data_IF_860938711471
#
_entry.id   IF_860938711471
#
_cell.length_a   1.000
_cell.length_b   1.000
_cell.length_c   1.000
_cell.angle_alpha   90.00
_cell.angle_beta   90.00
_cell.angle_gamma   90.00
#
_symmetry.space_group_name_H-M   'P 1'
#
loop_
_entity.id
_entity.type
_entity.pdbx_description
1 polymer ?
#
# COMPACT_ATOMS: atom_id res chain seq x y z
N UNK A 1 30.07 -5.05 22.87
CA UNK A 1 29.62 -4.03 23.15
C UNK A 1 29.35 -2.63 22.75
N UNK A 2 30.01 -3.12 21.44
CA UNK A 2 30.02 -2.27 20.06
C UNK A 2 29.33 -2.25 18.99
N UNK A 3 29.15 -3.33 19.00
CA UNK A 3 27.66 -3.78 17.63
C UNK A 3 26.72 -2.88 18.27
N UNK A 4 25.91 -2.84 19.43
CA UNK A 4 24.77 -2.41 19.24
C UNK A 4 23.94 -0.87 19.07
N UNK A 5 25.44 -0.18 19.27
CA UNK A 5 25.25 1.63 18.89
C UNK A 5 25.33 2.10 17.37
N UNK A 6 26.01 0.55 16.33
CA UNK A 6 25.53 1.38 15.01
C UNK A 6 23.92 0.46 14.45
N UNK A 7 23.46 0.14 15.03
CA UNK A 7 21.97 -0.40 14.30
C UNK A 7 21.06 0.97 15.08
N UNK A 8 21.18 1.58 16.45
CA UNK A 8 20.45 2.94 16.48
C UNK A 8 20.60 4.29 16.11
N UNK A 9 22.24 4.36 14.73
CA UNK A 9 22.01 5.22 13.91
C UNK A 9 21.22 5.16 12.90
N UNK A 10 21.01 4.02 12.21
CA UNK A 10 20.27 3.74 11.38
C UNK A 10 19.27 3.81 10.91
N UNK A 11 18.63 3.75 11.93
CA UNK A 11 17.23 4.13 12.63
C UNK A 11 16.94 5.67 12.81
N UNK A 12 18.04 6.11 13.14
CA UNK A 12 17.45 7.98 13.80
C UNK A 12 17.48 8.75 12.48
N UNK A 13 18.32 7.79 10.98
CA UNK A 13 18.71 8.70 9.98
C UNK A 13 17.71 9.13 8.81
N UNK A 14 16.68 7.58 8.97
CA UNK A 14 15.37 7.70 8.51
C UNK A 14 14.15 8.59 9.15
N UNK A 15 14.40 9.49 10.19
CA UNK A 15 13.32 10.08 10.48
C UNK A 15 14.16 11.75 9.94
N UNK A 16 15.42 11.94 9.61
CA UNK A 16 16.12 12.68 9.40
C UNK A 16 15.67 13.08 7.27
N UNK A 17 15.74 12.21 6.85
CA UNK A 17 14.91 12.84 5.74
C UNK A 17 13.55 13.36 5.29
N UNK A 18 12.89 12.94 5.95
CA UNK A 18 11.02 13.48 6.05
C UNK A 18 11.55 15.03 6.13
N UNK A 19 12.14 15.60 7.29
CA UNK A 19 12.23 16.79 7.79
C UNK A 19 13.05 17.97 7.09
N UNK A 20 13.40 17.55 6.42
CA UNK A 20 14.39 18.78 5.93
C UNK A 20 14.36 19.39 4.26
N UNK A 21 13.01 19.00 3.86
CA UNK A 21 12.25 19.83 2.96
C UNK A 21 11.31 20.60 3.02
N UNK A 22 11.03 21.09 4.34
CA UNK A 22 9.68 21.59 4.55
C UNK A 22 9.85 22.89 5.57
N UNK A 23 10.05 23.91 5.32
CA UNK A 23 9.86 25.60 5.63
C UNK A 23 8.77 25.59 5.21
N UNK A 24 7.86 25.71 6.05
CA UNK A 24 6.63 25.89 5.88
C UNK A 24 6.59 27.23 6.16
N UNK A 25 6.65 28.33 5.40
CA UNK A 25 5.84 29.40 5.80
C UNK A 25 4.56 29.70 5.94
N UNK A 26 3.80 29.77 6.70
CA UNK A 26 2.66 29.73 7.32
C UNK A 26 1.65 31.41 6.54
N UNK A 27 0.93 31.27 5.48
CA UNK A 27 0.00 31.72 4.68
C UNK A 27 -1.19 32.18 5.48
N UNK A 28 -2.00 32.95 6.09
CA UNK A 28 -3.42 32.76 6.48
C UNK A 28 -3.96 32.83 5.23
N UNK A 29 -5.06 32.09 4.90
CA UNK A 29 -5.85 32.20 4.07
C UNK A 29 -7.40 32.20 4.84
N UNK A 30 -8.31 33.49 4.39
CA UNK A 30 -9.47 33.73 4.71
C UNK A 30 -10.50 32.50 4.28
N UNK A 31 -11.07 32.89 5.08
CA UNK A 31 -12.70 31.82 5.02
C UNK A 31 -13.46 32.39 3.74
N UNK A 32 -13.75 31.25 3.00
CA UNK A 32 -15.01 31.47 2.17
C UNK A 32 -15.58 30.23 2.27
N UNK A 33 -16.75 30.01 2.90
CA UNK A 33 -18.05 28.93 2.81
C UNK A 33 -18.33 28.54 1.24
N UNK A 34 -18.73 27.59 0.86
CA UNK A 34 -19.62 27.67 0.05
C UNK A 34 -19.93 25.50 -0.08
N UNK A 35 -20.89 25.13 0.24
CA UNK A 35 -21.51 24.09 0.24
C UNK A 35 -21.49 23.76 -1.45
N UNK A 36 -21.45 22.53 -1.77
CA UNK A 36 -22.32 21.79 -2.17
C UNK A 36 -21.22 20.30 -2.44
N UNK A 37 -21.21 19.22 -2.07
CA UNK A 37 -20.80 17.87 -2.73
C UNK A 37 -22.09 17.39 -3.78
N UNK A 38 -21.67 17.60 -5.09
CA UNK A 38 -22.19 17.07 -6.13
C UNK A 38 -21.46 15.78 -6.73
N UNK A 39 -21.82 15.01 -6.34
CA UNK A 39 -21.26 13.53 -7.56
C UNK A 39 -21.44 13.32 -8.54
N UNK A 40 -20.54 13.99 -9.65
CA UNK A 40 -21.33 13.81 -10.89
C UNK A 40 -20.32 12.63 -10.90
N UNK A 41 -21.65 11.14 -11.85
CA UNK A 41 -21.77 10.61 -12.45
C UNK A 41 -20.95 10.86 -13.94
N UNK A 42 -20.20 10.86 -14.38
CA UNK A 42 -19.49 11.06 -15.96
C UNK A 42 -19.86 9.62 -16.38
N UNK A 43 -21.37 9.25 -16.90
CA UNK A 43 -21.46 8.19 -18.46
C UNK A 43 -20.75 9.14 -19.65
N UNK A 44 -20.02 8.90 -19.91
CA UNK A 44 -19.74 9.47 -21.44
C UNK A 44 -19.43 8.22 -22.53
N UNK A 45 -19.85 7.05 -23.02
CA UNK A 45 -19.36 6.25 -23.74
C UNK A 45 -18.39 6.93 -24.82
N UNK A 46 -17.35 6.34 -25.08
CA UNK A 46 -16.48 6.74 -26.24
C UNK A 46 -17.17 4.69 -27.10
N UNK A 47 -17.66 5.64 -28.33
CA UNK A 47 -17.06 4.36 -28.92
C UNK A 47 -16.26 4.20 -29.94
N UNK A 48 -15.73 3.21 -30.00
CA UNK A 48 -14.41 2.57 -30.06
C UNK A 48 -15.00 1.39 -31.24
N UNK A 49 -14.17 1.29 -32.58
CA UNK A 49 -14.52 -0.22 -33.08
C UNK A 49 -14.40 -1.49 -32.37
N UNK A 50 -15.22 -2.48 -32.21
CA UNK A 50 -14.77 -3.61 -32.08
C UNK A 50 -15.24 -4.50 -33.47
N UNK A 51 -14.42 -4.80 -33.24
CA UNK A 51 -14.17 -6.75 -33.99
C UNK A 51 -14.41 -7.57 -33.12
N UNK A 52 -15.44 -8.03 -33.14
CA UNK A 52 -16.26 -9.20 -32.35
C UNK A 52 -15.33 -10.39 -32.29
N UNK A 53 -14.60 -10.62 -30.96
CA UNK A 53 -14.63 -11.74 -30.88
C UNK A 53 -15.34 -12.75 -29.38
N UNK A 54 -16.25 -12.60 -29.20
CA UNK A 54 -17.34 -13.61 -28.43
C UNK A 54 -16.43 -14.92 -28.40
N UNK A 55 -15.66 -14.97 -26.88
CA UNK A 55 -15.52 -15.99 -26.37
C UNK A 55 -15.92 -15.63 -24.83
N UNK A 56 -16.57 -16.42 -23.86
CA UNK A 56 -17.14 -16.45 -22.54
C UNK A 56 -16.49 -17.77 -22.21
N UNK A 57 -15.83 -17.18 -21.30
CA UNK A 57 -14.76 -17.80 -20.04
C UNK A 57 -16.03 -18.26 -19.36
N UNK A 58 -16.36 -19.75 -18.61
CA UNK A 58 -16.68 -20.08 -18.24
C UNK A 58 -16.37 -19.85 -16.61
N UNK A 59 -15.65 -19.30 -16.28
CA UNK A 59 -15.21 -18.96 -14.75
C UNK A 59 -14.73 -17.49 -14.46
N UNK A 60 -15.35 -16.71 -15.33
CA UNK A 60 -15.89 -15.60 -14.45
C UNK A 60 -16.26 -15.56 -13.49
N UNK A 61 -16.10 -15.28 -12.11
CA UNK A 61 -17.11 -14.43 -11.44
C UNK A 61 -17.32 -13.31 -11.71
N UNK A 62 -18.94 -13.30 -11.26
CA UNK A 62 -19.47 -12.17 -11.54
C UNK A 62 -18.75 -10.80 -11.06
N UNK A 63 -18.97 -9.83 -12.08
CA UNK A 63 -18.37 -8.37 -10.87
C UNK A 63 -19.10 -8.04 -10.00
N UNK A 64 -19.04 -7.92 -9.12
CA UNK A 64 -19.05 -7.50 -7.67
C UNK A 64 -19.73 -6.09 -7.37
N UNK A 65 -19.18 -5.39 -8.50
CA UNK A 65 -19.84 -3.94 -8.55
C UNK A 65 -18.50 -2.96 -7.55
N UNK A 66 -18.23 -1.91 -7.37
CA UNK A 66 -17.67 -1.36 -6.48
C UNK A 66 -17.99 -1.33 -4.96
N UNK A 67 -17.10 -2.12 -4.28
CA UNK A 67 -17.47 -2.09 -3.11
C UNK A 67 -17.93 -0.99 -2.15
N UNK A 68 -18.76 -0.78 -1.36
CA UNK A 68 -19.52 0.69 -0.68
C UNK A 68 -18.64 1.00 0.54
N UNK A 69 -18.13 2.15 0.29
CA UNK A 69 -17.37 2.92 1.34
C UNK A 69 -18.10 3.17 2.28
N UNK A 70 -17.56 2.50 3.71
CA UNK A 70 -17.69 2.83 5.05
C UNK A 70 -17.08 4.52 5.24
N UNK A 71 -17.58 5.40 6.47
CA UNK A 71 -17.09 6.35 6.81
C UNK A 71 -16.62 5.73 8.31
N UNK A 72 -15.37 6.00 8.17
CA UNK A 72 -14.25 5.29 9.49
C UNK A 72 -13.94 6.64 10.13
N UNK A 73 -14.50 6.36 10.88
CA UNK A 73 -14.83 7.93 12.41
C UNK A 73 -13.40 7.81 13.18
N UNK A 74 -12.84 8.75 13.45
CA UNK A 74 -11.80 8.68 14.61
C UNK A 74 -12.31 8.51 16.02
N UNK A 75 -11.84 7.95 16.82
CA UNK A 75 -12.39 7.49 17.82
C UNK A 75 -11.89 8.77 18.78
N UNK A 76 -12.54 8.90 19.16
CA UNK A 76 -12.26 10.34 20.24
C UNK A 76 -11.66 9.54 21.21
N UNK A 77 -9.99 10.57 21.18
CA UNK A 77 -9.15 10.51 22.57
C UNK A 77 -9.95 10.40 23.12
N UNK A 78 -9.81 9.98 24.80
CA UNK A 78 -10.58 10.62 25.71
C UNK A 78 -9.66 9.17 26.59
N UNK A 79 -10.05 9.95 27.97
CA UNK A 79 -9.87 8.98 29.57
C UNK A 79 -11.03 7.56 29.02
N UNK A 80 -11.73 7.78 28.53
CA UNK A 80 -12.83 6.90 27.64
C UNK A 80 -12.16 5.39 27.07
N UNK A 81 -11.26 5.74 26.68
CA UNK A 81 -10.27 4.78 25.59
C UNK A 81 -9.12 4.42 26.60
N UNK A 82 -8.35 4.90 27.60
CA UNK A 82 -7.19 4.25 28.24
C UNK A 82 -7.53 2.63 28.96
N UNK A 83 -6.72 1.69 28.10
CA UNK A 83 -7.14 0.11 28.19
C UNK A 83 -5.33 -0.05 28.02
N UNK A 84 -5.22 -0.87 29.17
CA UNK A 84 -4.04 -1.63 28.97
C UNK A 84 -4.39 -2.91 27.88
N UNK A 85 -3.49 -3.03 27.05
CA UNK A 85 -3.63 -4.17 25.90
C UNK A 85 -2.24 -4.98 25.90
N UNK A 86 -3.23 -6.30 26.10
CA UNK A 86 -2.17 -7.43 25.57
C UNK A 86 -1.54 -7.95 24.13
N UNK A 87 -0.44 -7.82 23.87
CA UNK A 87 -0.23 -8.47 22.83
C UNK A 87 -0.77 -9.61 22.05
N UNK A 88 -1.19 -9.81 21.05
CA UNK A 88 -2.16 -11.31 20.84
C UNK A 88 -1.10 -11.68 19.69
N UNK A 89 -1.03 -13.30 20.02
CA UNK A 89 -0.19 -14.19 19.38
C UNK A 89 -0.99 -14.26 18.07
N UNK A 90 -0.43 -13.88 16.97
CA UNK A 90 -0.26 -14.07 15.19
C UNK A 90 0.70 -14.66 14.87
N UNK A 91 -0.03 -14.94 14.00
CA UNK A 91 0.93 -16.33 12.52
C UNK A 91 1.20 -15.03 11.43
N UNK A 92 1.97 -15.13 10.76
CA UNK A 92 2.63 -14.50 9.57
C UNK A 92 2.44 -15.38 8.52
N UNK A 93 2.56 -15.98 7.40
CA UNK A 93 2.31 -16.68 6.29
C UNK A 93 2.27 -15.99 5.01
N UNK A 94 3.91 -15.68 3.97
CA UNK A 94 4.10 -15.17 3.11
C UNK A 94 2.97 -15.87 1.93
N UNK A 95 2.54 -15.36 1.01
CA UNK A 95 1.35 -16.02 0.08
C UNK A 95 2.00 -15.38 -1.12
N UNK A 96 0.80 -15.83 -2.17
CA UNK A 96 0.71 -15.26 -3.51
C UNK A 96 2.40 -15.09 -4.65
N UNK A 97 1.77 -14.50 -5.43
CA UNK A 97 3.22 -14.57 -6.55
C UNK A 97 4.11 -13.54 -6.09
N UNK A 98 4.72 -13.05 -7.15
CA UNK A 98 6.19 -12.10 -7.00
C UNK A 98 5.57 -10.55 -7.06
N UNK A 99 6.90 -10.01 -5.70
CA UNK A 99 6.33 -8.14 -5.64
C UNK A 99 7.01 -7.82 -6.53
N UNK A 100 7.05 -6.83 -7.33
CA UNK A 100 8.20 -5.95 -8.07
C UNK A 100 7.74 -5.11 -7.01
N UNK A 101 8.91 -4.10 -6.51
CA UNK A 101 8.87 -3.17 -5.61
C UNK A 101 10.03 -2.04 -6.06
N UNK A 102 9.45 -0.85 -7.07
CA UNK A 102 10.45 -0.24 -7.29
C UNK A 102 9.99 1.63 -6.62
N UNK A 103 11.31 1.85 -5.59
CA UNK A 103 11.08 2.91 -4.72
C UNK A 103 12.62 3.80 -4.62
N UNK A 104 13.35 2.95 -5.59
CA UNK A 104 14.77 3.85 -5.82
C UNK A 104 15.16 3.90 -7.12
N UNK A 105 15.55 5.19 -7.49
CA UNK A 105 15.94 6.26 -6.70
C UNK A 105 14.49 6.86 -6.73
N UNK A 106 14.56 7.26 -5.31
CA UNK A 106 12.88 7.72 -5.05
C UNK A 106 12.68 9.33 -5.42
N UNK A 107 13.82 10.03 -5.46
CA UNK A 107 13.73 11.54 -5.86
C UNK A 107 14.51 11.02 -7.47
N UNK A 108 13.96 11.05 -8.64
CA UNK A 108 14.61 10.78 -9.83
C UNK A 108 15.12 12.03 -10.35
N UNK A 109 16.25 12.45 -10.86
CA UNK A 109 16.92 13.27 -11.41
C UNK A 109 17.46 13.22 -12.86
N UNK A 110 16.76 11.96 -13.38
CA UNK A 110 17.16 11.98 -15.38
C UNK A 110 16.01 10.77 -15.32
N UNK A 111 15.82 10.94 -16.72
CA UNK A 111 15.13 9.61 -17.56
C UNK A 111 15.85 8.37 -17.17
N UNK A 112 14.79 7.42 -17.29
CA UNK A 112 15.55 5.88 -17.43
C UNK A 112 15.02 4.83 -17.10
N UNK A 113 15.08 3.67 -16.86
CA UNK A 113 15.11 2.67 -15.77
C UNK A 113 14.28 2.40 -14.32
N UNK A 114 13.72 2.52 -13.63
CA UNK A 114 13.99 2.79 -12.75
C UNK A 114 14.15 1.42 -11.45
N UNK A 115 13.62 0.48 -12.10
CA UNK A 115 13.73 -0.74 -11.83
C UNK A 115 13.02 -1.82 -12.61
N UNK A 116 13.93 -3.10 -13.13
CA UNK A 116 13.12 -3.95 -13.98
C UNK A 116 13.63 -5.61 -13.64
N UNK A 117 12.76 -6.53 -13.89
CA UNK A 117 12.95 -7.65 -13.60
C UNK A 117 11.87 -8.79 -14.21
N UNK A 118 12.62 -9.87 -14.62
CA UNK A 118 11.10 -10.84 -15.20
C UNK A 118 10.74 -11.39 -14.59
N UNK A 119 9.49 -11.81 -14.66
CA UNK A 119 8.30 -12.58 -13.73
C UNK A 119 7.15 -13.47 -14.57
N UNK A 120 6.90 -14.67 -13.94
CA UNK A 120 5.76 -15.02 -14.71
C UNK A 120 4.61 -15.58 -13.58
N UNK A 121 3.45 -16.21 -13.99
CA UNK A 121 2.75 -16.27 -13.23
C UNK A 121 1.96 -14.81 -12.11
N UNK A 122 1.31 -15.27 -10.79
CA UNK A 122 0.58 -14.01 -10.27
C UNK A 122 2.07 -12.97 -9.81
N UNK A 123 2.08 -11.87 -10.71
CA UNK A 123 2.94 -10.91 -9.77
C UNK A 123 2.10 -9.54 -9.37
N UNK A 124 2.80 -8.75 -8.56
CA UNK A 124 2.28 -7.56 -8.35
C UNK A 124 3.73 -6.43 -8.38
N UNK A 125 3.56 -5.54 -9.11
CA UNK A 125 4.29 -4.15 -9.22
C UNK A 125 3.76 -3.25 -8.42
N UNK A 126 4.85 -2.29 -7.65
CA UNK A 126 4.14 -1.40 -6.83
C UNK A 126 5.30 -0.15 -7.24
N UNK A 127 5.22 1.24 -7.83
CA UNK A 127 6.33 2.03 -8.25
C UNK A 127 6.06 3.47 -7.20
N UNK A 128 6.87 3.96 -6.54
CA UNK A 128 6.98 5.06 -6.07
C UNK A 128 8.05 6.35 -6.01
N UNK A 129 8.04 7.37 -7.08
CA UNK A 129 9.18 8.21 -7.40
C UNK A 129 8.33 9.31 -7.73
N UNK A 130 9.11 10.15 -7.22
CA UNK A 130 9.21 11.83 -7.50
C UNK A 130 9.99 12.02 -8.61
N UNK A 131 8.87 13.13 -8.97
CA UNK A 131 9.72 14.05 -10.23
C UNK A 131 10.70 15.23 -9.67
N UNK A 132 12.42 14.97 -9.51
CA UNK A 132 12.81 15.62 -8.64
C UNK A 132 14.02 16.53 -10.24
N UNK A 133 12.98 16.71 -11.48
CA UNK A 133 13.97 16.73 -12.49
C UNK A 133 13.35 18.29 -12.68
N UNK A 134 13.47 19.28 -13.20
CA UNK A 134 13.13 20.62 -13.78
C UNK A 134 11.92 20.53 -15.06
N UNK A 135 11.83 19.43 -15.54
CA UNK A 135 11.15 18.90 -16.83
C UNK A 135 9.84 18.41 -16.43
N UNK A 136 8.53 17.84 -17.28
CA UNK A 136 7.19 17.30 -17.29
C UNK A 136 7.98 15.84 -17.58
N UNK A 137 7.96 14.74 -16.69
CA UNK A 137 7.54 13.46 -16.96
C UNK A 137 6.44 12.49 -16.92
N UNK A 138 6.78 11.58 -17.59
CA UNK A 138 5.68 10.68 -16.63
C UNK A 138 6.57 9.19 -16.79
N UNK A 139 5.46 8.34 -15.80
CA UNK A 139 5.88 7.29 -15.13
C UNK A 139 5.08 6.11 -15.60
N UNK A 140 5.75 5.34 -16.33
CA UNK A 140 5.06 4.20 -16.96
C UNK A 140 5.47 2.54 -16.26
N UNK A 141 4.76 1.58 -16.47
CA UNK A 141 5.23 0.18 -16.40
C UNK A 141 5.33 -0.56 -17.78
N UNK A 142 6.33 -0.74 -18.28
CA UNK A 142 6.66 -1.76 -19.68
C UNK A 142 6.70 -3.05 -19.62
N UNK A 143 5.99 -3.41 -20.03
CA UNK A 143 6.07 -5.46 -20.57
C UNK A 143 6.69 -5.34 -21.85
N UNK A 144 7.81 -6.20 -21.70
CA UNK A 144 8.97 -6.53 -22.84
C UNK A 144 8.79 -8.53 -23.01
N UNK A 145 7.87 -9.21 -23.89
CA UNK A 145 8.27 -10.40 -24.60
C UNK A 145 9.27 -10.41 -24.97
N UNK A 146 10.43 -10.96 -24.55
CA UNK A 146 11.71 -11.39 -24.99
C UNK A 146 11.62 -12.68 -25.97
N UNK A 147 10.70 -13.70 -25.49
CA UNK A 147 10.30 -15.06 -26.49
C UNK A 147 9.63 -15.11 -27.36
N UNK A 148 9.88 -16.19 -27.92
CA UNK A 148 9.07 -16.31 -29.43
C UNK A 148 7.87 -16.64 -29.18
N UNK A 149 7.08 -16.78 -28.48
CA UNK A 149 5.54 -16.87 -28.27
C UNK A 149 4.39 -16.16 -27.71
N UNK A 150 4.03 -15.30 -27.96
CA UNK A 150 2.81 -14.47 -27.32
C UNK A 150 3.05 -14.41 -25.74
N UNK A 151 2.43 -13.51 -24.83
CA UNK A 151 2.36 -13.60 -23.33
C UNK A 151 1.02 -13.28 -22.99
N UNK A 152 0.15 -13.49 -22.57
CA UNK A 152 -1.20 -12.99 -22.00
C UNK A 152 -1.16 -12.69 -20.59
N UNK A 153 -1.46 -10.93 -20.54
CA UNK A 153 -1.10 -10.65 -19.36
C UNK A 153 -2.57 -10.26 -18.41
N UNK A 154 -2.89 -10.85 -17.85
CA UNK A 154 -4.70 -10.48 -17.12
C UNK A 154 -4.12 -9.38 -15.82
N UNK A 155 -4.90 -8.19 -15.83
CA UNK A 155 -4.58 -7.51 -14.84
C UNK A 155 -5.58 -7.48 -14.09
N UNK A 156 -5.78 -7.70 -12.61
CA UNK A 156 -7.10 -8.15 -11.78
C UNK A 156 -6.82 -6.88 -10.79
N UNK A 157 -6.05 -6.71 -10.73
CA UNK A 157 -6.44 -5.35 -9.57
C UNK A 157 -5.98 -4.20 -9.83
N UNK A 158 -5.82 -2.62 -9.82
CA UNK A 158 -5.14 -1.91 -9.41
C UNK A 158 -5.31 -0.44 -9.30
N UNK A 159 -4.41 0.39 -8.86
CA UNK A 159 -4.57 1.99 -8.22
C UNK A 159 -3.67 2.80 -8.62
N UNK A 160 -3.67 3.88 -9.32
CA UNK A 160 -2.75 4.98 -9.88
C UNK A 160 -3.55 6.68 -9.89
N UNK A 161 -3.58 6.85 -8.57
CA UNK A 161 -3.35 8.31 -8.65
C UNK A 161 -2.86 9.21 -9.20
N UNK A 162 -3.98 10.81 -9.13
CA UNK A 162 -3.21 11.72 -10.25
C UNK A 162 -1.56 12.43 -9.54
N UNK A 163 -0.70 12.39 -9.85
CA UNK A 163 0.47 13.15 -9.43
C UNK A 163 0.22 13.99 -8.63
N UNK A 164 1.08 14.20 -7.38
CA UNK A 164 0.85 15.22 -6.66
C UNK A 164 1.76 15.74 -5.83
N UNK A 165 1.63 17.18 -5.42
CA UNK A 165 2.77 17.25 -3.97
C UNK A 165 1.90 17.21 -2.67
N UNK A 166 1.31 16.50 -2.54
CA UNK A 166 0.66 16.06 -0.99
C UNK A 166 0.70 14.55 -1.26
N UNK A 167 1.86 14.17 -0.97
CA UNK A 167 2.64 12.60 -1.10
C UNK A 167 1.15 11.83 0.00
N UNK A 168 0.75 11.76 1.07
CA UNK A 168 -0.35 11.22 2.01
C UNK A 168 -1.30 11.10 0.25
N UNK A 169 -1.87 12.29 0.03
CA UNK A 169 -3.31 12.49 -0.92
C UNK A 169 -3.18 11.14 -1.78
N UNK A 170 -1.72 11.42 -2.49
CA UNK A 170 -1.45 10.33 -3.57
C UNK A 170 -1.48 8.80 -3.14
N UNK A 171 -0.90 8.68 -1.64
CA UNK A 171 -0.76 7.33 -1.27
C UNK A 171 -2.39 6.84 -0.93
N UNK A 172 -3.23 7.54 -0.63
CA UNK A 172 -4.15 6.98 0.18
C UNK A 172 -5.10 6.93 -1.17
N UNK A 173 -5.12 8.05 -2.47
CA UNK A 173 -6.30 7.97 -3.32
C UNK A 173 -5.71 6.74 -4.64
N UNK A 174 -4.24 6.51 -4.11
CA UNK A 174 -4.51 5.11 -4.91
C UNK A 174 -4.67 3.62 -4.42
N UNK A 175 -4.74 3.88 -3.19
CA UNK A 175 -5.45 2.70 -1.93
C UNK A 175 -6.66 2.66 -2.49
N UNK A 176 -7.31 3.80 -2.11
CA UNK A 176 -8.69 3.86 -2.33
C UNK A 176 -8.86 3.08 -4.20
N UNK A 177 -8.55 2.95 -4.97
CA UNK A 177 -8.53 3.24 -6.09
C UNK A 177 -8.15 1.44 -6.54
N UNK A 178 -7.35 0.98 -5.64
CA UNK A 178 -6.59 -0.50 -5.29
C UNK A 178 -7.89 -1.36 -4.84
N UNK A 179 -8.18 -0.41 -3.66
CA UNK A 179 -8.94 -1.83 -2.87
C UNK A 179 -10.53 -1.43 -3.53
N UNK A 180 -10.92 -0.54 -4.30
CA UNK A 180 -12.18 0.05 -4.84
C UNK A 180 -12.75 -0.53 -6.06
N UNK A 181 -11.98 -1.38 -6.88
CA UNK A 181 -11.89 -1.92 -8.15
C UNK A 181 -11.55 -2.78 -8.08
N UNK A 182 -12.15 -3.90 -8.93
CA UNK A 182 -11.53 -4.60 -9.78
C UNK A 182 -11.50 -4.92 -11.08
N UNK A 183 -9.79 -4.30 -11.39
CA UNK A 183 -9.67 -4.10 -12.82
C UNK A 183 -9.66 -5.54 -13.88
N UNK A 184 -10.54 -5.76 -14.32
CA UNK A 184 -10.40 -6.93 -15.31
C UNK A 184 -9.73 -6.45 -17.00
N UNK A 185 -8.36 -6.51 -16.79
CA UNK A 185 -7.73 -6.24 -18.63
C UNK A 185 -7.32 -7.41 -18.73
N UNK A 186 -7.03 -8.07 -20.44
CA UNK A 186 -6.28 -8.87 -20.65
C UNK A 186 -5.57 -8.72 -22.14
N UNK A 187 -4.60 -8.45 -21.81
CA UNK A 187 -3.81 -7.78 -23.36
C UNK A 187 -2.64 -9.42 -23.57
N UNK A 188 -2.56 -8.77 -24.72
CA UNK A 188 -1.06 -9.61 -25.62
C UNK A 188 -0.04 -8.63 -25.84
N UNK A 189 0.91 -9.41 -25.01
CA UNK A 189 2.29 -8.82 -25.89
C UNK A 189 2.81 -10.06 -26.59
N UNK A 190 3.20 -9.64 -27.91
CA UNK A 190 3.65 -10.32 -28.86
C UNK A 190 4.81 -10.52 -28.83
N UNK A 191 6.07 -12.12 -29.47
CA UNK A 191 7.02 -12.13 -29.25
C UNK A 191 7.71 -11.01 -29.64
N UNK A 192 8.76 -10.74 -28.83
CA UNK A 192 9.71 -9.87 -28.79
C UNK A 192 9.11 -8.24 -28.84
N UNK A 193 7.67 -8.42 -28.55
CA UNK A 193 7.10 -6.73 -28.53
C UNK A 193 7.43 -6.80 -27.07
N UNK A 194 6.58 -4.94 -26.95
CA UNK A 194 6.79 -4.65 -25.57
C UNK A 194 5.18 -3.73 -25.60
N UNK A 195 4.65 -3.61 -24.96
CA UNK A 195 3.44 -3.09 -24.42
C UNK A 195 3.12 -2.62 -23.02
N UNK A 196 2.34 -1.31 -22.65
CA UNK A 196 2.62 -0.50 -21.48
C UNK A 196 1.40 -1.76 -20.68
N UNK A 197 1.28 -1.73 -19.35
CA UNK A 197 0.63 -2.70 -18.38
C UNK A 197 -0.57 -1.85 -18.45
N UNK A 198 -0.39 -0.73 -18.38
CA UNK A 198 -1.26 0.14 -18.65
C UNK A 198 -1.46 1.50 -19.29
N UNK A 199 -2.30 1.88 -20.31
CA UNK A 199 -2.37 2.78 -20.97
C UNK A 199 -2.76 4.44 -20.31
N UNK A 200 -3.31 4.30 -19.26
CA UNK A 200 -3.57 5.62 -18.20
C UNK A 200 -1.70 5.78 -17.97
N UNK A 201 -1.32 5.17 -17.67
CA UNK A 201 0.25 5.73 -17.17
C UNK A 201 0.51 6.79 -18.20
N UNK A 202 0.77 6.70 -19.15
CA UNK A 202 1.23 7.92 -20.66
C UNK A 202 0.08 9.14 -20.80
N UNK A 203 -1.22 9.11 -19.90
CA UNK A 203 -1.64 10.17 -19.80
C UNK A 203 -1.20 10.90 -18.59
N UNK A 204 -0.58 10.31 -17.50
CA UNK A 204 -0.54 11.08 -16.67
C UNK A 204 0.85 12.01 -16.61
N UNK A 205 0.55 13.14 -16.59
CA UNK A 205 1.99 13.95 -16.62
C UNK A 205 2.09 14.22 -14.97
N UNK A 206 3.63 14.08 -14.29
CA UNK A 206 4.16 14.23 -13.34
C UNK A 206 5.02 15.64 -13.64
N UNK A 207 4.42 16.60 -12.95
CA UNK A 207 5.45 17.99 -12.79
C UNK A 207 6.49 17.60 -11.85
N UNK A 208 7.97 18.68 -12.31
CA UNK A 208 8.63 18.60 -11.35
C UNK A 208 8.15 19.00 -9.38
N UNK A 209 8.72 18.32 -8.58
CA UNK A 209 8.27 17.99 -7.23
C UNK A 209 7.34 17.14 -6.92
N UNK A 210 6.13 16.80 -7.84
CA UNK A 210 5.18 15.84 -7.46
C UNK A 210 5.46 14.32 -7.45
N UNK A 211 5.08 13.82 -6.78
CA UNK A 211 5.06 12.08 -6.47
C UNK A 211 4.11 11.57 -7.23
N UNK A 212 4.60 10.44 -8.12
CA UNK A 212 3.40 9.56 -8.59
C UNK A 212 3.56 8.02 -8.11
N UNK A 213 2.56 7.73 -7.55
CA UNK A 213 2.38 6.10 -7.23
C UNK A 213 1.45 5.33 -8.08
N UNK A 214 1.69 3.81 -8.18
CA UNK A 214 1.12 2.97 -8.72
C UNK A 214 1.31 1.83 -8.09
N UNK A 215 0.21 0.40 -7.94
CA UNK A 215 -0.19 -0.09 -7.83
C UNK A 215 -0.46 -1.58 -8.98
N UNK A 216 -0.60 -2.49 -9.07
CA UNK A 216 -0.70 -3.15 -10.03
C UNK A 216 -0.72 -4.79 -9.97
N UNK A 217 -1.81 -5.79 -9.81
CA UNK A 217 -1.63 -6.72 -9.45
C UNK A 217 -2.06 -7.47 -10.81
N UNK A 218 -1.33 -9.05 -11.54
CA UNK A 218 -1.32 -8.94 -12.77
C UNK A 218 -0.64 -10.70 -13.07
N UNK A 219 -1.56 -11.36 -13.71
CA UNK A 219 -0.75 -12.73 -14.10
C UNK A 219 -0.44 -12.73 -15.78
N UNK A 220 0.89 -13.29 -15.49
CA UNK A 220 1.41 -13.28 -17.47
C UNK A 220 1.74 -14.82 -17.44
N UNK A 221 1.23 -15.18 -18.40
CA UNK A 221 1.24 -16.98 -18.68
C UNK A 221 2.38 -17.20 -18.87
N UNK A 222 3.30 -16.50 -19.43
CA UNK A 222 5.01 -17.23 -19.19
C UNK A 222 6.10 -15.87 -18.97
N UNK A 223 6.67 -16.13 -18.58
CA UNK A 223 8.05 -14.57 -18.48
C UNK A 223 8.09 -13.86 -19.12
N UNK A 224 7.78 -12.08 -18.77
CA UNK A 224 7.73 -11.39 -19.14
C UNK A 224 8.96 -10.05 -18.36
N UNK A 225 9.65 -9.40 -19.13
CA UNK A 225 10.12 -8.48 -18.49
C UNK A 225 8.94 -7.51 -18.16
N UNK A 226 9.69 -6.44 -16.68
CA UNK A 226 8.57 -5.72 -16.38
C UNK A 226 9.84 -4.57 -15.89
N UNK A 227 9.24 -3.43 -16.76
CA UNK A 227 10.62 -2.20 -16.16
C UNK A 227 9.44 -0.65 -16.13
N UNK A 228 10.34 -0.50 -14.68
CA UNK A 228 9.31 0.68 -14.30
C UNK A 228 10.10 1.76 -15.04
N UNK A 229 9.80 2.58 -15.59
CA UNK A 229 10.41 4.10 -16.47
C UNK A 229 9.69 5.25 -15.86
N UNK A 230 10.68 6.08 -15.91
CA UNK A 230 10.55 7.72 -16.24
C UNK A 230 11.14 8.20 -17.33
N UNK A 231 10.43 9.13 -17.79
CA UNK A 231 10.92 9.39 -19.17
C UNK A 231 10.20 10.80 -19.58
N UNK A 232 10.56 10.99 -20.77
CA UNK A 232 10.08 12.51 -20.94
C UNK A 232 8.11 12.89 -21.12
N UNK A 233 7.74 13.62 -20.71
CA UNK A 233 6.50 13.73 -21.21
C UNK A 233 5.85 13.79 -22.49
N UNK A 234 6.87 14.41 -23.45
CA UNK A 234 6.70 14.42 -24.69
C UNK A 234 6.78 13.11 -25.60
N UNK A 235 7.93 12.13 -24.84
CA UNK A 235 7.72 11.20 -25.91
C UNK A 235 7.17 9.70 -25.90
N UNK A 236 7.37 9.38 -26.94
CA UNK A 236 6.82 7.86 -26.78
C UNK A 236 7.53 6.87 -25.87
N UNK A 237 6.52 5.64 -24.63
CA UNK A 237 7.38 5.07 -24.28
C UNK A 237 7.80 4.15 -24.69
N UNK A 238 7.79 3.74 -25.88
CA UNK A 238 8.51 2.77 -26.81
C UNK A 238 9.52 3.14 -27.18
N UNK A 239 9.32 4.04 -28.13
CA UNK A 239 11.02 4.86 -28.27
C UNK A 239 12.33 5.09 -27.54
N UNK A 240 11.43 5.87 -26.26
CA UNK A 240 12.20 5.77 -25.10
C UNK A 240 12.86 4.66 -24.57
N UNK A 241 11.75 3.46 -24.35
CA UNK A 241 12.63 2.25 -24.35
C UNK A 241 13.77 1.57 -24.94
N UNK A 242 13.76 2.16 -26.21
CA UNK A 242 15.19 1.84 -26.82
C UNK A 242 16.65 2.41 -26.75
N UNK A 243 16.39 3.64 -25.91
CA UNK A 243 17.78 3.47 -25.50
C UNK A 243 17.76 3.99 -23.88
N UNK A 244 16.65 3.59 -23.10
CA UNK A 244 16.54 3.27 -21.80
C UNK A 244 17.89 2.23 -21.10
N UNK A 245 18.23 2.72 -20.56
CA UNK A 245 19.13 2.40 -19.43
C UNK A 245 18.62 2.79 -17.69
N UNK A 246 19.41 1.66 -17.22
CA UNK A 246 19.08 1.20 -15.81
C UNK A 246 19.76 2.49 -15.20
N UNK A 247 18.82 3.20 -13.75
CA UNK A 247 19.39 4.35 -13.16
C UNK A 247 20.12 3.55 -11.84
N UNK A 248 20.92 4.58 -11.64
CA UNK A 248 21.37 4.05 -10.28
C UNK A 248 20.77 3.99 -9.44
N UNK A 249 20.45 3.29 -8.27
CA UNK A 249 19.90 3.41 -7.12
C UNK A 249 20.16 4.61 -5.99
N UNK A 250 19.48 5.26 -4.91
CA UNK A 250 19.72 5.73 -4.14
C UNK A 250 20.54 5.31 -2.86
N UNK A 251 20.65 6.08 -1.50
CA UNK A 251 21.21 5.88 -0.57
C UNK A 251 20.09 4.73 0.00
N UNK A 252 18.82 4.76 0.16
CA UNK A 252 17.83 4.23 0.47
C UNK A 252 17.66 3.09 0.21
N UNK A 253 18.49 2.28 -0.96
CA UNK A 253 18.22 0.87 -2.06
C UNK A 253 17.14 0.18 -2.17
N UNK A 254 15.96 1.02 -1.38
CA UNK A 254 14.20 0.41 -1.90
C UNK A 254 13.81 0.04 -3.25
N UNK A 255 14.43 -1.30 -3.81
CA UNK A 255 13.86 -1.33 -5.37
C UNK A 255 14.24 -2.95 -4.86
N UNK A 256 13.60 -4.10 -5.47
CA UNK A 256 13.72 -5.04 -5.60
C UNK A 256 12.51 -6.18 -5.89
N UNK A 257 12.94 -7.73 -6.19
CA UNK A 257 11.65 -8.30 -6.35
C UNK A 257 12.04 -9.30 -5.30
N UNK A 258 10.01 -9.66 -4.54
CA UNK A 258 10.42 -10.61 -3.78
C UNK A 258 9.25 -11.82 -3.84
N UNK A 259 9.67 -12.50 -3.37
CA UNK A 259 8.73 -13.85 -3.36
C UNK A 259 8.28 -13.63 -2.29
N UNK A 260 6.28 -13.68 -2.81
CA UNK A 260 4.76 -13.46 -2.17
C UNK A 260 4.42 -12.45 -2.06
N UNK A 261 3.59 -11.82 -2.81
CA UNK A 261 3.28 -10.40 -3.16
C UNK A 261 2.26 -9.97 -1.72
N UNK A 262 1.55 -11.37 -1.36
CA UNK A 262 0.88 -11.04 0.16
C UNK A 262 1.24 -12.06 1.18
N UNK A 263 0.67 -11.49 2.63
CA UNK A 263 1.06 -11.65 3.74
C UNK A 263 -0.56 -12.39 4.64
N UNK A 264 -0.62 -13.60 4.80
CA UNK A 264 -1.61 -14.11 5.92
C UNK A 264 -1.57 -13.52 7.20
N UNK A 265 -2.29 -13.13 7.87
CA UNK A 265 -2.21 -12.61 9.51
C UNK A 265 -3.05 -13.51 9.99
N UNK A 266 -2.70 -14.68 10.70
CA UNK A 266 -4.00 -15.51 11.41
C UNK A 266 -3.41 -15.95 13.17
N UNK A 267 -4.09 -16.18 13.31
CA UNK A 267 -3.92 -16.85 14.85
C UNK A 267 -4.24 -18.35 15.51
N UNK A 268 -3.65 -19.22 16.04
CA UNK A 268 -3.71 -20.41 16.52
C UNK A 268 -5.07 -20.53 17.76
N UNK A 269 -4.49 -19.25 18.63
CA UNK A 269 -5.95 -19.02 19.51
C UNK A 269 -6.94 -18.14 18.87
N UNK A 270 -8.47 -18.66 19.83
CA UNK A 270 -9.75 -18.06 19.49
C UNK A 270 -9.74 -16.49 20.18
N UNK A 271 -9.80 -15.99 19.86
CA UNK A 271 -9.94 -14.46 20.52
C UNK A 271 -11.63 -14.58 20.82
N UNK A 272 -11.56 -14.54 22.54
CA UNK A 272 -12.59 -13.95 23.05
C UNK A 272 -12.91 -12.66 23.95
N UNK A 273 -13.97 -11.57 23.63
CA UNK A 273 -13.34 -10.29 24.24
C UNK A 273 -14.23 -10.68 25.42
N UNK A 274 -14.83 -11.37 25.84
CA UNK A 274 -15.19 -11.53 27.39
C UNK A 274 -14.61 -11.60 28.13
N UNK A 275 -13.46 -12.63 27.90
CA UNK A 275 -12.08 -13.16 28.67
C UNK A 275 -10.77 -12.76 27.98
N UNK A 276 -10.52 -12.37 26.83
CA UNK A 276 -9.20 -11.49 26.71
C UNK A 276 -9.50 -10.33 26.96
N UNK A 277 -10.00 -9.25 26.74
CA UNK A 277 -9.86 -7.90 27.47
C UNK A 277 -9.53 -7.14 25.42
N UNK A 278 -9.19 -6.42 25.81
CA UNK A 278 -8.87 -5.29 24.62
C UNK A 278 -6.90 -6.55 24.26
N UNK A 279 -6.93 -6.62 23.00
CA UNK A 279 -5.39 -7.15 22.60
C UNK A 279 -5.16 -6.37 21.51
N UNK A 280 -3.85 -6.49 21.02
CA UNK A 280 -3.43 -5.59 20.17
C UNK A 280 -2.14 -6.55 18.96
N UNK A 281 -1.89 -6.15 17.64
CA UNK A 281 -0.68 -6.83 17.00
C UNK A 281 -0.17 -5.92 16.12
N UNK A 282 0.91 -5.81 15.96
CA UNK A 282 1.39 -5.17 15.14
C UNK A 282 1.50 -5.40 13.85
N UNK A 283 1.87 -4.30 12.77
CA UNK A 283 1.92 -4.96 11.13
C UNK A 283 3.43 -4.25 10.83
N UNK A 284 4.36 -4.58 10.37
CA UNK A 284 5.53 -3.39 9.79
C UNK A 284 6.51 -2.89 10.83
N UNK A 285 6.46 -4.05 11.86
CA UNK A 285 7.29 -3.42 13.11
C UNK A 285 8.86 -3.88 13.06
N UNK A 286 8.91 -5.00 12.58
CA UNK A 286 10.05 -5.62 11.96
C UNK A 286 10.49 -6.46 13.58
N UNK A 287 9.65 -6.67 14.56
CA UNK A 287 10.10 -7.71 15.88
C UNK A 287 8.88 -8.60 15.74
N UNK A 288 7.52 -8.52 15.52
CA UNK A 288 6.84 -9.46 14.70
C UNK A 288 6.00 -9.86 13.74
N UNK A 289 6.05 -8.35 12.72
CA UNK A 289 5.89 -8.79 11.52
C UNK A 289 7.26 -8.09 10.68
N UNK A 290 8.03 -9.51 10.99
CA UNK A 290 9.44 -9.34 10.02
C UNK A 290 9.37 -8.60 8.73
N UNK A 291 9.85 -7.56 7.84
CA UNK A 291 10.27 -6.94 6.73
C UNK A 291 11.15 -8.12 5.75
N UNK A 292 9.94 -8.03 4.77
CA UNK A 292 10.65 -8.80 3.63
C UNK A 292 12.04 -8.79 2.86
N UNK A 293 12.84 -9.98 2.75
CA UNK A 293 13.83 -9.84 2.06
C UNK A 293 13.45 -10.10 0.46
N UNK A 294 14.57 -9.59 -0.52
CA UNK A 294 14.26 -9.60 -1.65
C UNK A 294 16.17 -9.48 -2.33
N UNK A 295 15.53 -9.41 -3.74
CA UNK A 295 17.11 -9.26 -4.33
C UNK A 295 16.58 -8.28 -5.69
N UNK A 296 17.42 -7.14 -5.56
CA UNK A 296 17.33 -6.50 -6.68
C UNK A 296 18.29 -6.82 -7.52
N UNK A 297 17.24 -7.65 -9.04
CA UNK A 297 17.92 -7.94 -10.09
C UNK A 297 18.47 -6.78 -11.07
N UNK A 298 18.64 -5.94 -10.66
CA UNK A 298 19.38 -4.50 -11.85
C UNK A 298 20.91 -5.23 -11.20
N UNK A 299 21.28 -5.70 -10.22
CA UNK A 299 22.89 -5.71 -9.90
C UNK A 299 22.88 -6.84 -9.10
N UNK A 300 21.97 -8.07 -8.57
CA UNK A 300 22.04 -9.18 -7.57
C UNK A 300 21.92 -8.79 -6.00
N UNK A 301 22.02 -7.37 -5.67
CA UNK A 301 22.55 -7.09 -3.92
C UNK A 301 20.85 -7.88 -3.72
N UNK A 302 21.24 -7.74 -2.43
CA UNK A 302 20.09 -8.13 -1.40
C UNK A 302 19.41 -6.92 -0.73
N UNK A 303 18.04 -6.55 -0.61
CA UNK A 303 16.97 -5.49 -0.62
C UNK A 303 16.32 -5.91 0.71
N UNK A 304 16.18 -5.26 1.42
CA UNK A 304 15.00 -5.22 2.70
C UNK A 304 13.45 -4.26 2.22
N UNK A 305 12.81 -4.83 2.32
CA UNK A 305 11.47 -3.95 2.29
C UNK A 305 11.03 -3.57 3.73
N UNK A 306 11.63 -2.42 3.87
CA UNK A 306 11.26 -1.67 5.31
C UNK A 306 9.77 -0.86 5.30
N UNK A 307 9.29 -1.28 6.30
CA UNK A 307 7.73 -1.01 6.41
C UNK A 307 6.74 -2.23 5.55
N UNK A 308 7.07 -3.45 4.52
CA UNK A 308 6.33 -4.23 3.42
C UNK A 308 5.96 -3.63 2.78
N UNK A 309 5.79 -2.24 2.44
CA UNK A 309 5.55 -1.90 1.36
C UNK A 309 4.77 -2.83 0.10
N UNK A 310 3.82 -2.36 -0.76
CA UNK A 310 3.07 -3.14 -1.60
C UNK A 310 2.68 -4.86 -1.37
N UNK A 311 3.03 -4.92 0.11
CA UNK A 311 2.38 -6.38 1.08
C UNK A 311 0.69 -5.98 0.85
N UNK A 312 -0.08 -6.74 0.17
CA UNK A 312 -0.71 -7.10 0.89
C UNK A 312 -0.92 -8.07 1.96
N UNK A 313 -1.84 -7.28 2.96
CA UNK A 313 -2.24 -8.24 4.69
C UNK A 313 -3.42 -8.90 4.23
N UNK A 314 -3.82 -10.35 4.46
CA UNK A 314 -4.85 -10.73 4.52
C UNK A 314 -5.00 -11.29 6.28
N UNK A 315 -5.75 -10.21 6.90
CA UNK A 315 -5.72 -10.49 8.33
C UNK A 315 -6.97 -11.14 8.85
N UNK A 316 -6.72 -12.25 9.20
CA UNK A 316 -8.05 -13.06 9.73
C UNK A 316 -8.10 -13.43 11.13
N UNK A 317 -8.33 -13.40 12.59
CA UNK A 317 -8.50 -13.76 13.71
C UNK A 317 -9.29 -14.68 13.65
N UNK A 318 -9.53 -15.92 14.27
CA UNK A 318 -10.82 -16.34 15.12
C UNK A 318 -11.26 -16.00 15.99
N UNK A 319 -12.56 -15.51 16.21
CA UNK A 319 -13.23 -15.19 17.43
C UNK A 319 -14.38 -16.02 17.68
N UNK A 320 -14.59 -15.76 19.13
CA UNK A 320 -16.10 -16.73 19.96
C UNK A 320 -16.51 -15.58 21.12
N UNK A 321 -17.18 -16.20 21.26
CA UNK A 321 -17.95 -15.68 22.03
C UNK A 321 -19.99 -15.26 21.78
N UNK A 322 -20.49 -14.20 22.75
CA UNK A 322 -21.83 -13.47 22.24
C UNK A 322 -21.97 -12.19 22.16
N UNK A 323 -20.66 -11.27 22.49
CA UNK A 323 -20.49 -10.03 22.35
C UNK A 323 -20.33 -9.70 20.61
N UNK A 324 -20.18 -8.80 20.65
CA UNK A 324 -19.50 -8.04 19.82
C UNK A 324 -17.82 -7.66 19.34
N UNK A 325 -17.02 -7.75 18.69
CA UNK A 325 -15.38 -7.42 18.56
C UNK A 325 -15.51 -5.86 17.96
N UNK A 326 -14.99 -5.03 18.42
CA UNK A 326 -14.71 -3.65 18.28
C UNK A 326 -13.06 -3.69 17.64
N UNK A 327 -12.84 -3.41 16.09
CA UNK A 327 -11.64 -3.39 15.43
C UNK A 327 -11.20 -1.95 15.42
N UNK A 328 -9.82 -1.77 15.50
CA UNK A 328 -9.43 -0.36 15.61
C UNK A 328 -7.53 -0.54 14.75
N UNK A 329 -7.39 0.71 13.63
CA UNK A 329 -6.47 1.02 13.32
C UNK A 329 -5.76 1.93 14.30
N UNK A 330 -4.65 2.06 14.58
CA UNK A 330 -3.63 2.65 15.41
C UNK A 330 -2.17 3.22 14.85
N UNK A 331 -1.93 3.89 14.20
CA UNK A 331 -0.62 4.55 13.82
C UNK A 331 0.43 4.12 14.86
N UNK A 332 1.79 4.02 14.35
CA UNK A 332 2.62 4.72 15.44
C UNK A 332 3.71 4.97 15.12
N UNK A 333 3.87 5.36 13.58
CA UNK A 333 5.38 5.80 12.88
C UNK A 333 5.61 6.87 12.69
N UNK A 334 4.32 7.24 13.05
CA UNK A 334 4.06 9.28 12.62
C UNK A 334 2.85 9.38 11.71
N UNK A 335 3.14 10.00 10.07
CA UNK A 335 1.82 10.94 9.37
C UNK A 335 1.43 9.60 9.32
N UNK A 336 -0.12 9.35 8.69
CA UNK A 336 -0.70 8.33 8.04
C UNK A 336 -1.75 8.44 7.28
N UNK A 337 -2.15 8.35 6.34
CA UNK A 337 -3.57 8.29 5.67
C UNK A 337 -3.87 7.10 4.76
N UNK A 338 -4.71 5.90 4.82
CA UNK A 338 -4.34 5.19 3.42
C UNK A 338 -5.75 4.42 3.58
N UNK A 339 -6.07 3.32 3.14
CA UNK A 339 -7.59 2.81 2.61
C UNK A 339 -7.29 1.14 2.96
N UNK A 340 -8.35 0.49 3.30
CA UNK A 340 -8.66 -1.27 3.40
C UNK A 340 -9.46 -1.66 3.19
N UNK A 341 -9.92 -2.67 3.10
CA UNK A 341 -11.12 -3.40 3.29
C UNK A 341 -11.80 -3.98 4.34
N UNK A 342 -12.84 -4.32 4.79
CA UNK A 342 -13.49 -5.08 5.94
C UNK A 342 -14.68 -6.05 5.45
N UNK A 343 -15.18 -7.40 5.36
CA UNK A 343 -16.11 -8.64 4.97
C UNK A 343 -15.99 -8.84 6.24
N UNK A 344 -17.46 -8.87 6.18
CA UNK A 344 -17.45 -10.78 7.05
C UNK A 344 -18.49 -11.55 6.61
N UNK A 345 -18.32 -13.15 6.77
CA UNK A 345 -18.74 -14.32 5.98
C UNK A 345 -20.20 -13.84 6.01
N UNK A 346 -20.54 -13.63 4.34
CA UNK A 346 -21.68 -14.41 3.87
C UNK A 346 -22.21 -12.25 3.81
N UNK A 347 -21.45 -11.51 4.07
CA UNK A 347 -21.58 -10.26 3.61
C UNK A 347 -20.81 -9.79 2.27
N UNK A 348 -21.32 -8.48 1.87
CA UNK A 348 -20.22 -7.71 1.11
C UNK A 348 -19.08 -7.03 1.62
N UNK A 349 -18.08 -7.30 1.37
CA UNK A 349 -16.93 -6.10 1.79
C UNK A 349 -17.14 -4.68 1.51
N UNK A 350 -16.61 -3.68 2.68
CA UNK A 350 -16.70 -2.54 2.13
C UNK A 350 -15.16 -1.78 2.29
N UNK A 351 -15.33 -0.54 1.57
CA UNK A 351 -14.03 0.25 1.82
C UNK A 351 -13.88 1.04 3.07
N UNK A 352 -13.33 1.03 3.45
CA UNK A 352 -12.41 1.90 5.03
C UNK A 352 -11.34 2.88 4.42
N UNK A 353 -12.07 4.22 4.49
CA UNK A 353 -10.86 4.96 4.75
C UNK A 353 -9.92 5.16 5.92
N UNK A 354 -9.15 5.54 6.12
CA UNK A 354 -8.26 4.92 7.58
C UNK A 354 -7.57 6.56 7.48
N UNK A 355 -7.46 7.24 7.80
CA UNK A 355 -8.64 8.10 8.64
C UNK A 355 -9.69 8.37 7.15
N UNK A 356 -11.40 8.77 8.06
CA UNK A 356 -11.96 9.47 6.55
C UNK A 356 -11.22 11.17 6.67
N UNK A 357 -11.37 11.48 5.63
CA UNK A 357 -11.27 13.04 5.62
C UNK A 357 -9.85 13.68 5.23
N UNK A 358 -9.15 13.70 6.68
CA UNK A 358 -7.78 14.16 6.76
C UNK A 358 -6.80 13.12 7.20
N UNK A 359 -5.68 13.44 6.87
CA UNK A 359 -4.43 12.56 7.83
C UNK A 359 -4.33 12.68 9.05
N UNK A 360 -3.84 11.46 9.79
CA UNK A 360 -3.61 11.52 11.33
C UNK A 360 -2.27 11.16 11.76
N UNK A 361 -1.89 11.56 12.99
CA UNK A 361 -0.33 11.36 13.35
C UNK A 361 -0.83 9.94 14.22
N UNK A 362 0.63 8.96 14.08
CA UNK A 362 0.71 8.12 15.09
C UNK A 362 1.56 8.83 16.38
N UNK A 363 1.53 8.05 17.07
CA UNK A 363 2.40 8.48 18.53
C UNK A 363 3.97 7.90 17.89
N UNK A 364 4.58 8.83 17.52
CA UNK A 364 6.03 9.10 17.38
C UNK A 364 7.32 9.28 18.68
N UNK A 365 6.08 9.57 19.46
CA UNK A 365 6.89 9.72 20.89
C UNK A 365 8.07 8.40 21.15
N UNK A 366 8.83 8.46 21.53
CA UNK A 366 9.67 7.49 22.26
C UNK A 366 9.29 6.90 23.38
N UNK A 367 8.95 5.90 23.94
CA UNK A 367 8.61 5.49 25.78
C UNK A 367 9.36 7.05 26.14
N UNK A 368 8.57 7.71 26.99
CA UNK A 368 8.80 8.63 27.63
C UNK A 368 9.81 8.22 29.12
N UNK A 369 9.62 6.62 29.32
CA UNK A 369 9.08 6.07 30.86
C UNK A 369 10.27 5.02 30.64
N UNK A 370 10.91 4.67 31.27
CA UNK A 370 11.14 2.87 31.28
C UNK A 370 10.47 1.94 31.53
N UNK A 371 9.31 2.31 31.98
CA UNK A 371 8.01 1.88 32.64
C UNK A 371 7.22 1.30 30.91
N UNK A 372 6.93 2.32 30.16
CA UNK A 372 6.15 2.27 28.62
C UNK A 372 7.63 1.42 28.01
N UNK A 373 8.78 1.76 27.91
CA UNK A 373 9.81 0.66 27.19
C UNK A 373 9.72 -0.66 27.53
N UNK A 374 9.61 -1.22 28.88
CA UNK A 374 9.65 -2.55 29.42
C UNK A 374 7.97 -2.73 28.84
N UNK A 375 6.30 -2.04 29.14
CA UNK A 375 5.61 -2.69 28.82
C UNK A 375 5.37 -2.92 27.40
N UNK A 376 6.16 -2.30 26.40
CA UNK A 376 6.35 -2.55 25.00
C UNK A 376 7.11 -4.11 24.71
N UNK A 377 8.71 -3.94 25.38
CA UNK A 377 9.24 -4.94 25.49
C UNK A 377 8.35 -6.22 25.92
N UNK A 378 7.74 -6.45 26.80
CA UNK A 378 6.59 -7.13 27.38
C UNK A 378 5.38 -7.78 26.48
N UNK A 379 5.11 -7.09 25.80
CA UNK A 379 3.95 -7.08 24.65
C UNK A 379 2.71 -6.63 25.23
N UNK A 380 3.01 -5.59 26.21
CA UNK A 380 1.92 -5.02 26.78
C UNK A 380 2.04 -3.33 26.08
N UNK A 381 1.04 -2.79 25.69
CA UNK A 381 0.52 -1.45 25.71
C UNK A 381 -0.75 -0.61 25.77
N UNK A 382 -0.61 0.71 26.28
CA UNK A 382 -1.57 1.60 26.57
C UNK A 382 -2.01 2.19 25.30
N UNK A 383 -3.21 2.51 26.00
CA UNK A 383 -4.29 3.26 24.82
C UNK A 383 -3.82 4.42 25.37
N UNK A 384 -3.09 5.38 25.26
CA UNK A 384 -3.68 7.25 25.57
C UNK A 384 -3.91 8.03 25.01
N UNK A 385 -4.23 8.60 25.61
CA UNK A 385 -5.52 9.90 25.23
C UNK A 385 -4.77 10.70 24.31
N UNK A 386 -3.62 10.34 23.47
CA UNK A 386 -3.22 11.21 22.24
C UNK A 386 -2.92 9.91 21.27
N UNK A 387 -3.14 8.82 21.35
CA UNK A 387 -3.26 8.23 20.77
C UNK A 387 -4.74 8.30 19.59
N UNK A 388 -4.55 8.69 18.29
CA UNK A 388 -5.35 8.61 17.69
C UNK A 388 -5.68 7.21 16.94
N UNK A 389 -7.46 7.11 16.59
CA UNK A 389 -7.35 5.43 16.32
C UNK A 389 -8.36 5.59 15.08
N UNK A 390 -7.91 4.99 13.92
CA UNK A 390 -9.05 4.59 13.13
C UNK A 390 -10.22 3.74 13.48
N UNK A 391 -11.35 4.09 13.57
CA UNK A 391 -12.57 2.80 13.89
C UNK A 391 -13.00 2.18 12.71
N UNK A 392 -12.42 0.29 12.60
CA UNK A 392 -12.76 -0.54 11.74
C UNK A 392 -13.85 -0.70 11.47
N UNK A 393 -15.02 -0.56 12.59
CA UNK A 393 -16.07 -1.37 12.78
C UNK A 393 -16.13 -2.06 13.59
N UNK A 394 -17.37 -2.79 14.06
CA UNK A 394 -18.00 -3.81 15.47
C UNK A 394 -18.45 -4.50 14.34
N UNK A 395 -18.02 -6.17 14.86
CA UNK A 395 -18.25 -7.42 14.23
C UNK A 395 -18.81 -8.02 15.07
N UNK A 396 -19.56 -9.12 14.49
CA UNK A 396 -20.55 -10.32 15.43
C UNK A 396 -19.40 -11.24 15.12
N UNK A 397 -18.77 -12.02 16.59
CA UNK A 397 -18.51 -12.87 16.63
C UNK A 397 -18.61 -14.60 16.38
N UNK A 398 -18.11 -15.49 16.29
CA UNK A 398 -18.12 -16.66 15.82
C UNK A 398 -18.67 -16.39 14.10
N UNK A 399 -18.65 -15.51 13.69
CA UNK A 399 -18.19 -15.19 12.10
C UNK A 399 -17.29 -14.70 12.02
N UNK A 400 -16.53 -15.42 10.99
CA UNK A 400 -14.99 -15.31 10.27
C UNK A 400 -15.31 -13.48 9.67
N UNK A 401 -14.27 -12.37 10.29
CA UNK A 401 -13.86 -11.07 9.71
C UNK A 401 -12.74 -11.38 8.76
N UNK A 402 -12.41 -10.55 7.99
CA UNK A 402 -11.63 -10.88 7.25
C UNK A 402 -11.22 -9.12 6.37
N UNK A 403 -9.93 -8.46 6.97
CA UNK A 403 -9.52 -7.13 6.84
C UNK A 403 -8.32 -7.78 5.87
N UNK A 404 -8.55 -6.74 4.49
CA UNK A 404 -7.70 -6.54 3.40
C UNK A 404 -6.68 -5.09 3.53
N UNK A 405 -5.07 -4.99 4.10
CA UNK A 405 -4.68 -4.13 4.12
C UNK A 405 -2.93 -4.11 3.10
N UNK A 406 -2.71 -3.09 3.22
CA UNK A 406 -1.26 -2.74 2.57
C UNK A 406 -0.50 -1.44 2.81
N UNK A 407 0.39 -1.11 3.31
CA UNK A 407 1.06 0.09 3.83
C UNK A 407 1.11 0.89 2.88
N UNK A 408 0.04 2.05 2.97
CA UNK A 408 0.05 3.48 2.01
C UNK A 408 1.48 3.70 1.78
N UNK A 409 1.28 4.34 0.56
CA UNK A 409 2.66 5.18 0.23
C UNK A 409 2.63 6.40 0.97
N UNK A 410 4.08 6.76 1.63
CA UNK A 410 4.08 8.54 2.45
C UNK A 410 3.43 8.14 3.52
N UNK A 411 3.40 6.94 3.85
CA UNK A 411 2.48 6.74 5.46
C UNK A 411 3.60 6.20 6.42
N UNK A 412 3.73 6.06 7.35
CA UNK A 412 4.81 5.93 8.18
C UNK A 412 4.20 4.13 9.20
N UNK A 413 5.24 3.27 9.09
CA UNK A 413 4.95 2.40 10.15
C UNK A 413 5.71 2.13 11.21
N UNK A 414 4.92 1.64 11.82
CA UNK A 414 4.51 0.69 12.53
C UNK A 414 3.41 1.06 12.53
N UNK A 415 2.09 0.21 12.38
CA UNK A 415 0.36 0.35 12.68
C UNK A 415 0.13 -0.39 13.72
N UNK A 416 -0.76 -0.90 14.53
CA UNK A 416 -1.56 -1.63 15.09
C UNK A 416 -2.85 -2.06 15.00
N UNK A 417 -3.12 -3.34 14.99
CA UNK A 417 -4.12 -3.48 14.54
C UNK A 417 -5.15 -4.02 15.91
N UNK A 418 -6.17 -3.35 16.41
CA UNK A 418 -6.33 -3.09 17.92
C UNK A 418 -8.21 -4.40 17.80
N UNK A 419 -8.07 -5.02 18.73
CA UNK A 419 -9.54 -5.64 19.30
C UNK A 419 -9.81 -5.41 20.43
N UNK A 420 -11.17 -5.22 20.84
CA UNK A 420 -11.53 -5.31 22.25
C UNK A 420 -13.26 -5.19 22.09
N UNK A 421 -13.34 -5.63 23.54
CA UNK A 421 -15.39 -6.09 23.38
C UNK A 421 -15.90 -4.81 23.03
N UNK A 422 -16.60 -5.21 22.26
CA UNK A 422 -17.73 -3.53 21.98
C UNK A 422 -19.19 -4.01 22.89
N UNK A 423 -18.75 -2.75 24.42
CA UNK A 423 -20.34 -2.71 25.21
C UNK A 423 -21.00 -2.15 24.53
#
# INVERSE_FOLDING_TARGET
>A
MRIKRKIKKAALLLLASCIAAGSIQVAEAHHHRNDSTTVVTRDKALKSDTENVNRTDPKAQPDKGPLPVAEVGHAKNGAEMEQVMHMWPVVSKDTGGTLIFSDSPEYVQEDGILYEDTVSGDARVLFYHLNNTSEQKKVAVMLQNEGDAPVIIKVTRGGLSDPNEDYLAVGKRTQIEYFARNVYDVMYVRSHGKRLLRREMNEKIVEPGQLTYGVFDFNASKPVKVSVIMYPADMSPYEFMDRARVLPKDEQRLRGTFKGMDRVISSTRVYDPDKDGAVYFPIGDNLQDLYRTGIDATDGSKVTDFGNYGVLYKIEIPTTGKSFVKYYLSPLGGVYAGAMTASQSGEQGCLLLTPHGKPFFGDETPPETEEEQRSRENGTSAISGNTELADLGTYQNGRQVSFEYSPPGASNLPVNIIMMPSR
#
